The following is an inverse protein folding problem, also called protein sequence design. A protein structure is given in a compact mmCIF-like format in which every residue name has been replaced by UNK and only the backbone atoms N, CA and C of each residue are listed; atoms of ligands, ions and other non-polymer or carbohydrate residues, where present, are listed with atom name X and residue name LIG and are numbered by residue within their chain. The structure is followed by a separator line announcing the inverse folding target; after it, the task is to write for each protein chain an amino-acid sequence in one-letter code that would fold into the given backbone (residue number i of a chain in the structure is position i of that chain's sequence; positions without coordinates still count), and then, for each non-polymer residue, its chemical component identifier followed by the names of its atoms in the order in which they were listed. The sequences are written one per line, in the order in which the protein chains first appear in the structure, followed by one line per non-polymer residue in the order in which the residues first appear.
data_IF_602248563947
#
_entry.id   IF_602248563947
#
_cell.length_a   1.000
_cell.length_b   1.000
_cell.length_c   1.000
_cell.angle_alpha   90.00
_cell.angle_beta   90.00
_cell.angle_gamma   90.00
#
_symmetry.space_group_name_H-M   'P 1'
#
loop_
_entity.id
_entity.type
_entity.pdbx_description
1 polymer ?
#
# COMPACT_ATOMS: atom_id res chain seq x y z
N UNK A 1 4.74 -0.69 13.17
CA UNK A 1 4.19 -0.87 14.71
C UNK A 1 4.72 0.53 15.14
N UNK A 2 4.46 1.48 16.09
CA UNK A 2 5.04 2.27 16.70
C UNK A 2 6.48 1.84 17.32
N UNK A 3 7.51 2.92 17.21
CA UNK A 3 8.81 2.76 18.02
C UNK A 3 9.04 1.84 19.48
N UNK A 4 7.81 1.93 20.80
CA UNK A 4 7.79 1.70 22.02
C UNK A 4 6.52 0.73 21.55
N UNK A 5 6.25 0.14 20.56
CA UNK A 5 5.16 -0.93 20.44
C UNK A 5 5.57 -2.17 21.02
N UNK A 6 4.69 -2.76 21.85
CA UNK A 6 5.55 -4.35 22.43
C UNK A 6 5.38 -5.36 21.35
N UNK A 7 4.20 -4.66 19.52
CA UNK A 7 4.30 -5.92 18.88
C UNK A 7 5.11 -6.04 17.98
N UNK A 8 5.96 -7.16 18.12
CA UNK A 8 6.72 -7.65 17.10
C UNK A 8 6.48 -8.47 15.88
N UNK A 9 5.41 -8.94 16.05
CA UNK A 9 4.61 -10.34 14.78
C UNK A 9 3.15 -10.29 15.01
N UNK A 10 3.02 -10.16 13.38
CA UNK A 10 1.38 -10.05 13.00
C UNK A 10 0.18 -10.41 14.18
N UNK A 11 0.72 -12.13 14.47
CA UNK A 11 -0.11 -12.32 15.55
C UNK A 11 -0.76 -11.42 16.57
N UNK A 12 0.62 -10.83 17.01
CA UNK A 12 0.51 -10.33 18.21
C UNK A 12 -0.79 -8.80 18.00
N UNK A 13 -1.51 -8.70 17.04
CA UNK A 13 -2.42 -7.70 16.85
C UNK A 13 -3.58 -7.80 16.92
N UNK A 14 -4.00 -9.12 17.51
CA UNK A 14 -5.39 -9.46 17.44
C UNK A 14 -6.37 -8.50 18.44
N UNK A 15 -7.34 -8.24 18.45
CA UNK A 15 -8.21 -7.25 19.24
C UNK A 15 -7.40 -5.88 18.82
N UNK A 16 -6.61 -5.80 18.10
CA UNK A 16 -5.78 -4.17 18.32
C UNK A 16 -6.22 -3.56 17.07
N UNK A 17 -6.44 -2.31 17.56
CA UNK A 17 -6.35 -0.96 16.53
C UNK A 17 -5.95 -1.30 15.01
N UNK A 18 -5.98 -1.26 13.59
CA UNK A 18 -4.75 -1.25 12.73
C UNK A 18 -5.67 -0.28 11.68
N UNK A 19 -4.84 1.15 11.38
CA UNK A 19 -5.28 1.97 10.57
C UNK A 19 -4.97 1.58 9.45
N UNK A 20 -6.43 1.23 8.50
CA UNK A 20 -6.61 1.32 6.99
C UNK A 20 -7.87 2.23 6.54
N UNK A 21 -7.58 2.35 5.15
CA UNK A 21 -8.69 2.93 4.31
C UNK A 21 -9.78 2.15 3.99
N UNK A 22 -10.57 2.20 4.56
CA UNK A 22 -11.82 0.75 3.50
C UNK A 22 -12.35 1.17 2.57
N UNK A 23 -12.17 0.01 1.66
CA UNK A 23 -12.54 -0.03 0.11
C UNK A 23 -11.14 0.21 -0.84
N UNK A 24 -9.91 0.28 -0.06
CA UNK A 24 -8.88 0.78 -0.82
C UNK A 24 -7.41 -0.67 -0.66
N UNK A 25 -6.46 -0.47 -1.42
CA UNK A 25 -5.54 -1.53 -1.54
C UNK A 25 -5.54 -1.70 0.00
N UNK A 26 -4.87 -0.75 0.64
CA UNK A 26 -4.59 -0.75 2.25
C UNK A 26 -5.46 -1.78 3.00
N UNK A 27 -6.49 -1.37 3.04
CA UNK A 27 -7.49 -2.67 3.43
C UNK A 27 -7.19 -3.93 3.09
N UNK A 28 -7.39 -4.09 2.01
CA UNK A 28 -7.15 -5.75 1.52
C UNK A 28 -5.87 -5.94 1.59
N UNK A 29 -4.80 -5.58 1.42
CA UNK A 29 -3.33 -5.92 2.08
C UNK A 29 -3.81 -6.21 3.21
N UNK A 30 -4.11 -5.32 4.45
CA UNK A 30 -4.00 -5.84 5.64
C UNK A 30 -4.93 -6.90 5.66
N UNK A 31 -6.16 -7.39 5.39
CA UNK A 31 -6.85 -8.58 6.01
C UNK A 31 -6.12 -9.70 4.97
N UNK A 32 -5.55 -9.53 3.28
CA UNK A 32 -4.47 -10.93 3.22
C UNK A 32 -3.65 -10.87 4.14
N UNK A 33 -2.56 -10.20 4.85
CA UNK A 33 -1.51 -10.14 5.70
C UNK A 33 -1.95 -10.84 6.85
N UNK A 34 -2.73 -9.96 7.67
CA UNK A 34 -2.93 -10.52 8.87
C UNK A 34 -4.02 -11.81 9.37
N UNK A 35 -4.90 -12.21 8.13
CA UNK A 35 -5.29 -13.19 8.05
C UNK A 35 -4.81 -14.79 7.92
N UNK A 36 -3.08 -14.62 7.48
CA UNK A 36 -2.43 -15.29 7.66
C UNK A 36 -1.89 -16.13 9.20
N UNK A 37 -2.54 -14.86 10.19
CA UNK A 37 -1.92 -15.07 11.68
C UNK A 37 -3.22 -14.81 12.44
N UNK A 38 -3.99 -14.30 11.94
CA UNK A 38 -5.64 -13.79 13.04
C UNK A 38 -6.61 -14.55 12.40
N UNK A 39 -7.49 -15.11 13.77
CA UNK A 39 -8.94 -15.62 12.64
C UNK A 39 -9.14 -13.97 12.48
N UNK A 40 -10.37 -14.27 11.79
CA UNK A 40 -11.11 -12.98 11.29
C UNK A 40 -11.44 -12.15 12.43
N UNK A 41 -12.22 -13.26 13.65
CA UNK A 41 -13.12 -12.04 14.30
C UNK A 41 -12.26 -11.64 15.47
N UNK A 42 -10.54 -11.65 15.18
CA UNK A 42 -9.50 -10.90 15.87
C UNK A 42 -9.11 -9.76 14.79
N UNK A 43 -9.41 -9.68 13.53
CA UNK A 43 -9.32 -8.39 12.95
C UNK A 43 -10.00 -7.20 13.33
N UNK A 44 -9.31 -6.00 13.96
CA UNK A 44 -9.96 -5.14 14.76
C UNK A 44 -9.42 -3.52 13.27
N UNK A 45 -9.81 -3.72 12.01
CA UNK A 45 -9.72 -2.57 11.00
C UNK A 45 -10.33 -1.38 11.45
N UNK A 46 -9.88 -0.08 11.17
CA UNK A 46 -10.16 0.92 11.35
C UNK A 46 -9.84 2.15 10.79
N UNK A 47 -10.81 2.64 10.02
CA UNK A 47 -10.86 3.55 8.76
C UNK A 47 -9.96 4.92 9.16
N UNK A 48 -8.94 5.05 8.45
CA UNK A 48 -8.22 6.31 8.67
C UNK A 48 -8.09 6.35 6.99
N UNK A 49 -8.64 7.77 6.33
CA UNK A 49 -8.39 7.40 5.07
C UNK A 49 -7.46 8.02 4.85
N UNK A 50 -6.46 9.23 4.19
CA UNK A 50 -4.93 9.17 3.49
C UNK A 50 -3.77 8.25 4.45
N UNK A 51 -2.73 7.74 3.47
CA UNK A 51 -1.95 7.46 4.15
C UNK A 51 -0.93 8.32 5.28
N UNK A 52 -1.44 10.01 5.04
CA UNK A 52 -1.32 10.62 6.25
C UNK A 52 -1.81 10.51 7.12
N UNK A 53 -3.08 10.65 7.26
CA UNK A 53 -4.11 9.99 8.60
C UNK A 53 -3.56 8.91 9.45
N UNK A 54 -3.50 8.03 8.51
CA UNK A 54 -2.64 6.46 8.89
C UNK A 54 -1.46 6.63 9.59
N UNK A 55 -0.27 6.77 9.43
CA UNK A 55 0.79 7.79 9.71
C UNK A 55 0.57 8.35 10.94
N UNK A 56 -0.08 9.65 10.75
CA UNK A 56 -0.19 10.40 12.05
C UNK A 56 -0.67 9.59 13.02
N UNK A 57 -2.03 9.17 13.28
CA UNK A 57 -2.68 8.15 13.78
C UNK A 57 -1.85 7.07 14.17
N UNK A 58 -0.81 6.76 14.05
CA UNK A 58 0.34 5.60 14.06
C UNK A 58 1.28 6.31 15.39
N UNK A 59 2.01 7.56 14.79
CA UNK A 59 2.80 8.21 15.57
C UNK A 59 2.16 8.71 16.32
N UNK A 60 0.63 9.36 16.72
CA UNK A 60 -0.22 9.47 18.31
C UNK A 60 -0.51 8.85 19.21
N UNK A 61 -0.13 7.27 18.67
CA UNK A 61 -0.25 6.06 19.73
C UNK A 61 -2.13 5.60 19.71
N UNK A 62 -2.69 6.60 18.56
CA UNK A 62 -4.27 6.10 18.44
C UNK A 62 -4.39 4.79 17.99
N UNK A 63 -3.45 3.75 17.13
CA UNK A 63 -3.48 2.72 16.66
C UNK A 63 -2.34 2.07 17.05
N UNK A 64 -2.54 0.76 16.98
CA UNK A 64 -1.73 -0.22 17.61
C UNK A 64 -0.47 -0.57 16.11
N UNK A 65 -1.15 -0.43 14.98
CA UNK A 65 -0.50 -0.67 13.97
C UNK A 65 -1.26 0.10 12.66
N UNK A 66 -0.45 0.14 11.61
CA UNK A 66 -0.57 1.36 9.91
C UNK A 66 -0.46 0.56 9.02
N UNK A 67 -1.09 0.36 8.54
CA UNK A 67 -1.04 0.21 6.84
C UNK A 67 -0.37 1.15 5.90
N UNK A 68 0.90 1.35 5.69
CA UNK A 68 1.71 2.11 5.28
C UNK A 68 1.92 1.70 3.58
N UNK A 69 2.27 2.62 2.60
CA UNK A 69 2.76 2.58 1.46
C UNK A 69 4.19 3.79 1.08
N UNK A 70 4.75 3.72 0.13
CA UNK A 70 5.63 4.41 -0.01
C UNK A 70 5.48 5.86 -0.24
N UNK A 71 5.73 7.38 -0.10
CA UNK A 71 7.32 7.08 0.75
C UNK A 71 6.76 6.99 2.67
N UNK A 72 5.73 6.70 3.02
CA UNK A 72 5.42 7.18 4.44
C UNK A 72 5.96 5.91 4.88
N UNK A 73 6.22 4.68 4.61
CA UNK A 73 7.14 3.69 5.22
C UNK A 73 8.36 3.67 5.50
N UNK A 74 8.72 4.91 4.38
CA UNK A 74 10.09 5.09 5.00
C UNK A 74 10.53 6.09 5.90
N UNK A 75 9.32 7.01 6.02
CA UNK A 75 9.53 7.99 7.17
C UNK A 75 9.47 7.39 8.47
N UNK A 76 8.60 6.31 8.48
CA UNK A 76 7.79 5.39 9.43
C UNK A 76 8.99 4.72 10.28
N UNK A 77 9.99 4.38 9.08
CA UNK A 77 11.32 3.69 9.67
C UNK A 77 12.03 4.61 9.75
N UNK A 78 12.73 5.38 9.38
CA UNK A 78 13.19 6.56 9.93
C UNK A 78 12.97 6.79 11.34
N UNK A 79 11.65 6.84 11.70
CA UNK A 79 11.39 7.49 13.00
C UNK A 79 11.24 6.42 13.91
N UNK A 80 12.49 5.14 13.53
CA UNK A 80 12.01 4.21 14.42
C UNK A 80 10.68 2.62 14.65
N UNK A 81 9.96 3.19 13.67
CA UNK A 81 8.81 2.57 13.70
C UNK A 81 9.35 0.88 13.19
N UNK A 82 8.45 0.01 13.34
CA UNK A 82 9.11 -1.42 12.86
C UNK A 82 7.18 -1.75 11.96
N UNK A 83 8.01 -2.44 10.62
CA UNK A 83 7.29 -3.43 10.16
C UNK A 83 7.08 -4.84 10.68
N UNK A 84 5.81 -5.28 10.97
CA UNK A 84 5.52 -6.61 11.23
C UNK A 84 5.18 -7.61 10.42
N UNK A 85 4.81 -7.23 9.10
CA UNK A 85 4.53 -7.42 7.81
C UNK A 85 4.47 -6.97 6.47
N UNK A 86 5.09 -7.53 5.82
CA UNK A 86 4.85 -6.84 4.37
C UNK A 86 4.63 -7.39 3.17
N UNK A 87 3.89 -6.93 2.16
CA UNK A 87 2.98 -7.24 1.04
C UNK A 87 3.44 -6.69 0.09
N UNK A 88 3.02 -6.69 -1.10
CA UNK A 88 2.62 -6.43 -2.35
C UNK A 88 1.47 -6.47 -3.15
N UNK A 89 0.61 -5.37 -3.85
CA UNK A 89 -0.41 -5.73 -4.27
C UNK A 89 0.05 -5.31 -6.13
N UNK A 90 -0.35 -5.95 -6.97
CA UNK A 90 -0.85 -5.57 -8.43
C UNK A 90 -1.47 -4.01 -8.03
N UNK A 91 -1.73 -2.76 -8.65
CA UNK A 91 -2.18 -1.78 -9.29
C UNK A 91 -2.90 -2.01 -10.62
N UNK A 92 -4.12 -2.03 -10.77
CA UNK A 92 -5.20 -1.87 -12.13
C UNK A 92 -5.07 -0.34 -12.98
N UNK A 93 -4.82 -0.45 -13.81
CA UNK A 93 -4.61 0.68 -15.34
C UNK A 93 -6.39 0.02 -15.60
N UNK A 94 -7.03 1.29 -15.54
CA UNK A 94 -8.47 1.00 -16.07
C UNK A 94 -8.54 2.31 -17.33
N UNK A 95 -8.95 1.45 -18.37
CA UNK A 95 -9.19 2.61 -19.56
C UNK A 95 -11.12 2.77 -19.75
N UNK A 96 -11.37 4.19 -20.04
CA UNK A 96 -13.02 4.36 -20.18
C UNK A 96 -13.43 3.22 -21.41
N UNK A 97 -14.30 3.36 -21.57
CA UNK A 97 -15.12 2.28 -22.44
C UNK A 97 -14.99 3.40 -24.32
N UNK A 98 -14.69 4.75 -24.06
CA UNK A 98 -14.32 5.24 -25.25
C UNK A 98 -13.06 6.05 -25.42
N UNK A 99 -12.66 4.91 -25.01
CA UNK A 99 -10.79 5.20 -25.08
C UNK A 99 -10.47 4.75 -26.70
N UNK A 100 -9.87 5.18 -27.59
CA UNK A 100 -9.45 4.28 -28.40
C UNK A 100 -7.96 3.09 -28.68
N UNK A 101 -7.79 2.00 -29.14
CA UNK A 101 -6.82 1.49 -28.89
C UNK A 101 -5.65 1.50 -28.65
N UNK A 102 -5.65 2.69 -29.79
CA UNK A 102 -3.99 3.34 -30.45
C UNK A 102 -3.76 4.20 -29.45
N UNK A 103 -4.63 5.40 -28.60
CA UNK A 103 -4.35 6.04 -27.22
C UNK A 103 -4.55 4.93 -26.16
N UNK A 104 -4.90 3.97 -26.22
CA UNK A 104 -4.67 2.97 -25.13
C UNK A 104 -2.97 2.37 -25.06
N UNK A 105 -2.69 2.00 -26.35
CA UNK A 105 -1.54 1.15 -26.68
C UNK A 105 0.05 1.96 -26.60
N UNK A 106 -0.29 3.33 -26.81
CA UNK A 106 0.58 4.36 -26.74
C UNK A 106 0.73 5.12 -25.22
N UNK A 107 -0.20 4.81 -24.30
CA UNK A 107 0.11 5.15 -22.89
C UNK A 107 0.92 4.04 -22.11
N UNK A 108 0.46 2.63 -22.80
CA UNK A 108 1.26 1.68 -22.20
C UNK A 108 2.75 1.48 -22.65
N UNK A 109 3.12 1.90 -23.80
CA UNK A 109 4.17 1.98 -24.33
C UNK A 109 4.56 2.96 -23.52
N UNK A 110 4.61 4.01 -23.25
CA UNK A 110 4.90 5.53 -22.06
C UNK A 110 5.15 4.72 -21.08
N UNK A 111 3.93 4.02 -20.55
CA UNK A 111 4.38 3.43 -19.28
C UNK A 111 5.49 2.29 -18.94
N UNK A 112 5.40 1.45 -20.17
CA UNK A 112 7.00 0.55 -20.05
C UNK A 112 7.93 1.33 -19.97
N UNK A 113 8.32 2.14 -20.96
CA UNK A 113 9.67 3.21 -20.97
C UNK A 113 9.76 3.84 -19.44
N UNK A 114 8.76 4.37 -18.64
CA UNK A 114 8.81 4.78 -17.63
C UNK A 114 9.40 3.33 -16.36
N UNK A 115 8.79 2.45 -16.51
CA UNK A 115 9.53 1.00 -15.80
C UNK A 115 10.72 0.82 -16.23
N UNK A 116 11.45 0.97 -17.39
CA UNK A 116 12.78 0.63 -17.75
C UNK A 116 13.74 2.11 -17.14
N UNK A 117 13.12 3.02 -17.14
CA UNK A 117 13.98 4.03 -16.86
C UNK A 117 14.34 4.21 -15.18
N UNK A 118 13.15 3.88 -14.51
CA UNK A 118 13.07 3.81 -12.65
C UNK A 118 13.68 2.46 -12.52
N UNK A 119 13.71 1.47 -13.23
CA UNK A 119 14.38 0.21 -12.62
C UNK A 119 15.64 0.30 -13.23
N UNK A 120 16.34 0.86 -14.08
CA UNK A 120 17.38 1.20 -13.87
C UNK A 120 18.18 2.09 -13.30
N UNK A 121 17.43 3.16 -12.53
CA UNK A 121 18.26 4.15 -11.41
C UNK A 121 17.24 4.24 -10.58
N UNK A 122 16.55 3.54 -9.97
CA UNK A 122 15.34 3.90 -8.78
C UNK A 122 15.95 5.11 -8.00
N UNK A 123 16.65 5.38 -7.34
CA UNK A 123 17.52 6.42 -6.74
C UNK A 123 16.95 8.41 -7.52
N UNK A 124 17.31 7.96 -8.61
CA UNK A 124 17.07 8.97 -9.62
C UNK A 124 15.78 9.83 -9.53
N UNK A 125 14.55 8.73 -9.39
CA UNK A 125 13.13 9.27 -9.57
C UNK A 125 12.59 9.81 -8.02
N UNK A 126 13.04 8.77 -6.68
CA UNK A 126 12.12 9.42 -5.87
C UNK A 126 11.73 10.26 -5.34
N UNK A 127 12.48 11.52 -5.98
CA UNK A 127 12.32 13.39 -5.92
C UNK A 127 10.87 13.08 -6.10
N UNK A 128 10.22 12.27 -7.20
CA UNK A 128 8.82 12.50 -6.95
C UNK A 128 8.11 11.74 -6.15
N UNK A 129 8.25 10.95 -5.90
CA UNK A 129 7.51 10.44 -4.20
C UNK A 129 7.88 11.72 -2.83
N UNK A 130 9.25 11.92 -3.03
CA UNK A 130 9.77 13.22 -1.86
C UNK A 130 9.24 14.42 -1.68
N UNK A 131 9.23 14.66 -2.80
CA UNK A 131 8.82 15.83 -3.48
C UNK A 131 6.95 15.96 -3.41
N UNK A 132 6.14 15.21 -3.21
CA UNK A 132 4.84 15.44 -3.27
C UNK A 132 4.24 15.77 -2.44
N UNK A 133 3.95 17.05 -2.75
CA UNK A 133 3.20 18.56 -1.69
C UNK A 133 3.09 17.96 -0.22
N UNK A 134 1.60 16.71 -0.34
CA UNK A 134 1.35 16.29 0.86
C UNK A 134 2.22 15.85 1.58
N UNK A 135 2.83 15.00 1.39
CA UNK A 135 3.72 14.38 1.97
C UNK A 135 4.93 14.88 2.52
N UNK A 136 5.64 15.68 1.79
CA UNK A 136 6.74 16.74 2.10
C UNK A 136 6.17 17.71 2.83
N UNK A 137 5.43 18.22 3.09
CA UNK A 137 4.66 19.04 3.86
C UNK A 137 4.58 18.33 5.36
N UNK A 138 4.24 17.03 5.62
CA UNK A 138 4.15 16.40 6.81
C UNK A 138 5.81 15.94 7.16
N UNK A 139 6.41 15.36 6.20
CA UNK A 139 7.52 14.97 6.35
C UNK A 139 8.58 15.60 6.98
N UNK A 140 8.63 17.09 6.43
CA UNK A 140 8.90 18.33 7.08
C UNK A 140 9.14 18.60 9.05
N UNK A 141 8.15 18.02 9.52
CA UNK A 141 7.88 18.43 10.56
C UNK A 141 8.32 17.05 11.49
N UNK A 142 8.98 16.27 10.55
CA UNK A 142 9.21 14.80 11.47
C UNK A 142 11.16 14.85 10.78
N UNK A 143 11.76 15.96 10.00
CA UNK A 143 13.47 15.98 9.88
C UNK A 143 13.39 15.72 8.32
N UNK A 144 12.38 15.54 7.91
CA UNK A 144 12.37 14.59 6.57
C UNK A 144 13.00 13.83 6.19
N UNK A 145 12.77 12.90 4.65
CA UNK A 145 13.34 12.03 3.79
C UNK A 145 14.40 11.90 2.71
N UNK A 146 15.05 11.47 2.46
CA UNK A 146 16.37 11.77 1.63
C UNK A 146 16.66 10.30 0.64
N UNK A 147 17.33 10.16 -0.85
CA UNK A 147 16.68 8.99 -1.47
C UNK A 147 17.57 8.08 -0.82
N UNK A 148 18.25 7.98 0.32
CA UNK A 148 19.39 7.02 0.99
C UNK A 148 18.55 6.41 1.61
N UNK A 149 17.63 7.14 2.31
CA UNK A 149 16.68 6.40 3.59
C UNK A 149 15.90 5.66 2.82
N UNK A 150 15.74 5.06 1.13
CA UNK A 150 15.05 4.26 1.03
C UNK A 150 15.76 2.81 0.48
N UNK A 151 14.50 1.49 0.74
CA UNK A 151 15.08 0.09 0.90
C UNK A 151 14.45 0.40 -0.64
N UNK A 152 14.93 0.14 -1.67
CA UNK A 152 14.99 0.05 -2.67
C UNK A 152 14.67 -1.25 -3.65
N UNK A 153 14.97 -2.00 -2.87
CA UNK A 153 14.00 -3.47 -2.87
C UNK A 153 12.51 -4.04 -2.71
N UNK A 154 12.05 -2.69 -1.84
CA UNK A 154 10.48 -2.18 -1.41
C UNK A 154 10.03 -1.84 -2.93
N UNK A 155 10.50 -0.95 -3.72
CA UNK A 155 9.77 -0.22 -4.74
C UNK A 155 9.98 -1.24 -6.29
N UNK A 156 8.90 -1.85 -6.36
CA UNK A 156 8.73 -2.75 -7.86
C UNK A 156 8.23 -2.29 -8.60
N UNK A 157 7.75 -1.97 -10.05
CA UNK A 157 7.54 -1.14 -10.81
C UNK A 157 8.09 -2.82 -11.51
N UNK A 158 6.70 -3.06 -12.44
CA UNK A 158 6.51 -4.27 -13.41
C UNK A 158 5.28 -3.34 -14.53
N UNK A 159 6.27 -4.11 -15.89
CA UNK A 159 5.34 -4.11 -17.28
C UNK A 159 4.00 -3.82 -17.21
N UNK A 160 2.71 -3.04 -17.87
CA UNK A 160 1.03 -3.24 -17.60
C UNK A 160 0.98 -4.67 -18.24
N UNK A 161 0.70 -5.80 -17.44
CA UNK A 161 -0.11 -7.19 -18.64
C UNK A 161 -1.21 -7.82 -18.27
N UNK A 162 -1.96 -7.92 -19.02
CA UNK A 162 -3.39 -8.28 -18.64
C UNK A 162 -3.28 -9.63 -17.59
N UNK A 163 -4.47 -8.76 -16.64
CA UNK A 163 -4.93 -10.03 -15.50
C UNK A 163 -5.13 -11.41 -16.44
N UNK A 164 -5.20 -12.43 -16.03
CA UNK A 164 -5.88 -13.79 -16.27
C UNK A 164 -7.11 -13.91 -15.76
N UNK A 165 -7.99 -14.61 -16.25
CA UNK A 165 -9.32 -14.90 -15.65
C UNK A 165 -9.20 -15.62 -14.25
N UNK A 166 -8.49 -16.18 -14.11
CA UNK A 166 -7.67 -17.19 -12.58
C UNK A 166 -7.41 -16.15 -11.78
N UNK A 167 -6.88 -14.90 -11.89
CA UNK A 167 -6.65 -14.07 -10.83
C UNK A 167 -7.75 -13.45 -10.61
N UNK A 168 -8.78 -12.68 -11.72
CA UNK A 168 -9.59 -11.99 -11.58
C UNK A 168 -10.89 -12.66 -10.98
N UNK A 169 -10.95 -13.97 -11.05
CA UNK A 169 -11.82 -14.87 -10.06
C UNK A 169 -11.65 -15.67 -8.97
N UNK A 170 -10.54 -15.87 -8.49
CA UNK A 170 -9.67 -16.10 -7.06
C UNK A 170 -10.13 -14.54 -6.35
N UNK A 171 -9.44 -13.53 -6.95
CA UNK A 171 -9.77 -12.29 -6.26
C UNK A 171 -11.58 -11.70 -5.94
N UNK A 172 -12.29 -11.94 -6.64
CA UNK A 172 -13.73 -12.14 -6.88
C UNK A 172 -14.43 -12.71 -5.77
N UNK A 173 -13.84 -14.14 -5.89
CA UNK A 173 -13.93 -15.17 -4.51
C UNK A 173 -13.65 -14.45 -2.96
N UNK A 174 -12.36 -14.03 -3.28
CA UNK A 174 -11.82 -13.92 -1.79
C UNK A 174 -12.71 -12.27 -1.24
N UNK A 175 -13.06 -11.52 -2.15
CA UNK A 175 -13.89 -10.25 -1.92
C UNK A 175 -14.98 -10.61 -1.41
N UNK A 176 -16.08 -11.84 -2.30
CA UNK A 176 -17.15 -11.94 -1.61
C UNK A 176 -17.14 -12.86 -0.12
N UNK A 177 -16.26 -13.72 0.11
CA UNK A 177 -15.18 -14.34 1.38
C UNK A 177 -15.82 -13.50 2.67
N UNK A 178 -14.99 -12.18 2.07
CA UNK A 178 -14.74 -11.46 3.06
C UNK A 178 -15.71 -10.36 3.43
N UNK A 179 -16.82 -10.60 2.72
CA UNK A 179 -17.50 -9.41 2.55
C UNK A 179 -17.81 -8.04 1.89
N UNK A 180 -16.46 -7.97 1.38
CA UNK A 180 -16.41 -7.04 0.42
C UNK A 180 -17.04 -6.17 -0.54
N UNK A 181 -17.50 -7.42 -1.14
CA UNK A 181 -18.50 -7.36 -2.70
C UNK A 181 -20.10 -8.49 -2.18
N UNK A 182 -20.78 -7.63 -2.94
CA UNK A 182 -21.31 -8.70 -2.95
C UNK A 182 -21.73 -9.84 -3.89
N UNK A 183 -22.35 -10.92 -3.39
CA UNK A 183 -22.03 -12.19 -4.32
C UNK A 183 -23.10 -12.41 -5.32
N UNK A 184 -23.97 -10.70 -5.31
CA UNK A 184 -24.74 -11.36 -6.80
C UNK A 184 -24.72 -10.02 -7.62
N UNK A 185 -23.12 -10.08 -8.06
CA UNK A 185 -22.45 -8.68 -8.90
C UNK A 185 -22.07 -9.62 -10.30
N UNK A 186 -22.17 -11.20 -10.63
CA UNK A 186 -22.29 -11.85 -12.00
C UNK A 186 -23.20 -12.15 -12.69
#
# INVERSE_FOLDING_TARGET
VHPDSPHYYPGTLGDKPVAVQFHAGSHYVAIRLLSGYLPEDKLKLVHYGSPQFRFEALMNGEVAAAALMEPWITLAEKLGCRPVCEGHYLGAENASDNMDEETFAAINRAVAKAVDRINADKRKYLRYLIDEPRFAAVAARYGGITPEDFHLPRLRYSYNTPYTDEIVEDTYHWMVRWGLLDGAAC
#
